data_IF_070896612387
#
_entry.id   IF_070896612387
#
_cell.length_a   1.000
_cell.length_b   1.000
_cell.length_c   1.000
_cell.angle_alpha   90.00
_cell.angle_beta   90.00
_cell.angle_gamma   90.00
#
_symmetry.space_group_name_H-M   'P 1'
#
loop_
_entity.id
_entity.type
_entity.pdbx_description
1 polymer ?
#
# COMPACT_ATOMS: atom_id res chain seq x y z
N UNK A 1 22.28 -13.73 49.39
CA UNK A 1 23.04 -13.40 48.22
C UNK A 1 21.70 -13.52 46.96
N UNK A 2 20.63 -12.09 47.10
CA UNK A 2 19.85 -12.51 45.87
C UNK A 2 20.82 -11.22 44.78
N UNK A 3 21.03 -12.09 43.63
CA UNK A 3 21.23 -11.28 42.60
C UNK A 3 20.58 -10.50 41.39
N UNK A 4 20.20 -9.12 41.91
CA UNK A 4 20.00 -8.32 41.35
C UNK A 4 20.59 -8.16 39.76
N UNK A 5 20.15 -9.15 38.57
CA UNK A 5 20.51 -8.56 37.10
C UNK A 5 19.86 -7.54 36.95
N UNK A 6 20.96 -5.96 36.81
CA UNK A 6 21.16 -4.94 36.43
C UNK A 6 20.75 -5.21 35.10
N UNK A 7 19.60 -5.14 34.04
CA UNK A 7 19.46 -4.81 33.11
C UNK A 7 19.35 -3.55 32.69
N UNK A 8 19.95 -3.12 32.05
CA UNK A 8 20.16 -1.62 31.12
C UNK A 8 18.91 -1.40 30.63
N UNK A 9 17.87 -0.46 30.83
CA UNK A 9 16.77 -0.37 30.19
C UNK A 9 16.91 0.87 29.01
N UNK A 10 17.58 0.87 27.94
CA UNK A 10 17.42 1.48 26.05
C UNK A 10 16.31 1.63 25.78
N UNK A 11 15.13 0.76 26.05
CA UNK A 11 14.11 0.78 25.31
C UNK A 11 13.05 0.68 25.57
N UNK A 12 11.58 0.66 25.36
CA UNK A 12 10.25 0.18 25.98
C UNK A 12 10.09 -1.37 25.75
N UNK A 13 9.26 -1.66 26.57
CA UNK A 13 8.82 -3.04 25.64
C UNK A 13 7.36 -3.77 25.60
N UNK A 14 7.05 -4.41 24.87
CA UNK A 14 5.68 -5.09 24.74
C UNK A 14 5.44 -6.09 25.24
N UNK A 15 4.94 -6.18 26.95
CA UNK A 15 5.01 -7.60 26.93
C UNK A 15 3.02 -8.40 26.62
N UNK A 16 3.26 -9.84 26.32
CA UNK A 16 2.30 -10.15 25.79
C UNK A 16 2.45 -11.19 26.82
N UNK A 17 0.61 -11.43 27.03
CA UNK A 17 0.19 -12.74 27.64
C UNK A 17 -0.61 -13.35 27.48
N UNK A 18 -0.42 -14.61 28.07
CA UNK A 18 -0.90 -15.86 27.64
C UNK A 18 -2.38 -15.67 27.10
N UNK A 19 -3.56 -15.13 27.45
CA UNK A 19 -4.74 -14.39 26.76
C UNK A 19 -5.06 -13.47 25.95
N UNK A 20 -3.60 -13.19 25.01
CA UNK A 20 -3.47 -12.46 24.06
C UNK A 20 -3.77 -10.95 24.51
N UNK A 21 -3.51 -10.74 25.43
CA UNK A 21 -3.55 -9.04 26.21
C UNK A 21 -2.57 -8.55 25.46
N UNK A 22 -1.98 -7.27 25.23
CA UNK A 22 -0.58 -6.80 25.03
C UNK A 22 -0.27 -5.33 26.37
N UNK A 23 0.43 -5.50 26.79
CA UNK A 23 1.12 -4.46 27.92
C UNK A 23 2.13 -3.89 27.55
N UNK A 24 1.88 -2.30 27.24
CA UNK A 24 2.93 -1.26 26.65
C UNK A 24 3.76 -0.70 27.91
N UNK A 25 4.84 -0.97 28.07
CA UNK A 25 5.63 -0.35 29.40
C UNK A 25 7.27 -0.21 29.27
N UNK A 26 7.77 0.57 29.85
CA UNK A 26 9.99 0.26 30.42
C UNK A 26 9.67 -0.81 31.30
N UNK A 27 10.44 -2.08 30.73
CA UNK A 27 10.71 -3.05 32.17
C UNK A 27 11.68 -2.31 32.88
N UNK A 28 11.37 -2.06 34.27
CA UNK A 28 12.30 -1.46 35.09
C UNK A 28 13.39 -2.87 35.90
N UNK A 29 12.58 -3.68 36.17
CA UNK A 29 13.36 -4.77 37.13
C UNK A 29 12.64 -6.22 36.35
N UNK A 30 12.83 -7.73 36.46
CA UNK A 30 12.81 -8.90 36.67
C UNK A 30 13.36 -9.42 37.89
N UNK A 31 12.14 -9.67 38.68
CA UNK A 31 11.91 -10.79 39.48
C UNK A 31 12.06 -12.20 39.50
N UNK A 32 12.00 -12.83 40.93
CA UNK A 32 12.32 -14.30 40.04
C UNK A 32 10.57 -14.85 39.93
N UNK A 33 9.42 -14.49 39.96
CA UNK A 33 8.39 -14.99 39.48
C UNK A 33 7.41 -13.65 38.90
N UNK A 34 7.98 -12.19 38.45
CA UNK A 34 7.47 -11.16 38.65
C UNK A 34 8.08 -10.41 37.38
N UNK A 35 7.42 -9.45 36.55
CA UNK A 35 8.11 -8.93 36.29
C UNK A 35 7.63 -7.22 36.40
N UNK A 36 8.22 -6.20 36.71
CA UNK A 36 8.29 -4.67 37.08
C UNK A 36 8.15 -4.26 35.72
N UNK A 37 6.98 -3.52 35.28
CA UNK A 37 6.58 -2.98 34.01
C UNK A 37 6.42 -1.80 34.58
N UNK A 38 6.93 -0.61 34.05
CA UNK A 38 6.23 0.93 34.17
C UNK A 38 5.37 1.40 33.04
N UNK A 39 4.12 1.81 33.12
CA UNK A 39 3.32 2.15 32.06
C UNK A 39 3.30 3.73 31.97
N UNK A 40 4.25 3.97 31.24
CA UNK A 40 4.39 5.26 31.19
C UNK A 40 4.31 6.30 32.20
N UNK A 41 3.04 7.16 32.62
CA UNK A 41 2.83 8.34 33.74
C UNK A 41 2.15 7.71 34.78
N UNK A 42 1.41 6.36 34.33
CA UNK A 42 0.30 5.76 34.80
C UNK A 42 0.62 5.04 36.17
N UNK A 43 1.83 4.62 36.05
CA UNK A 43 2.37 3.80 37.86
C UNK A 43 2.98 2.45 37.12
N UNK A 44 3.65 1.62 38.07
CA UNK A 44 4.51 0.64 37.90
C UNK A 44 3.26 -0.45 38.02
N UNK A 45 3.14 -1.41 37.39
CA UNK A 45 2.32 -3.01 37.66
C UNK A 45 3.70 -4.26 37.54
N UNK A 46 2.69 -5.15 38.38
CA UNK A 46 3.88 -6.24 38.29
C UNK A 46 3.24 -7.18 37.93
N UNK A 47 3.46 -7.81 36.56
CA UNK A 47 3.12 -8.98 35.97
C UNK A 47 3.76 -10.29 36.31
N UNK A 48 2.89 -11.57 36.71
CA UNK A 48 3.87 -12.80 37.10
C UNK A 48 4.06 -13.41 35.80
N UNK A 49 5.61 -14.03 36.21
CA UNK A 49 6.14 -14.34 34.64
C UNK A 49 5.17 -15.46 33.91
N UNK A 50 4.65 -16.64 34.79
CA UNK A 50 3.41 -17.15 34.20
C UNK A 50 2.94 -16.87 33.45
N UNK A 51 2.34 -15.56 32.98
CA UNK A 51 1.11 -14.84 32.53
C UNK A 51 2.03 -14.18 30.94
N UNK A 52 2.98 -14.44 30.94
CA UNK A 52 3.77 -13.55 30.02
C UNK A 52 3.85 -15.15 29.22
N UNK A 53 3.71 -14.44 27.55
CA UNK A 53 4.11 -15.47 26.47
C UNK A 53 4.98 -15.10 26.03
N UNK A 54 4.98 -13.39 25.45
CA UNK A 54 6.42 -13.02 25.13
C UNK A 54 6.94 -11.68 25.35
N UNK A 55 7.87 -10.93 25.10
CA UNK A 55 8.32 -9.75 25.47
C UNK A 55 8.91 -9.28 24.22
N UNK A 56 8.58 -8.15 23.68
CA UNK A 56 9.15 -7.75 22.08
C UNK A 56 9.55 -6.57 23.08
N UNK A 57 10.86 -5.79 22.83
CA UNK A 57 11.62 -4.77 22.56
C UNK A 57 11.05 -3.43 21.28
N UNK A 58 10.56 -2.43 21.70
CA UNK A 58 10.05 -1.58 21.23
C UNK A 58 10.10 -0.18 21.47
N UNK A 59 9.33 0.86 20.72
CA UNK A 59 9.45 2.12 21.21
C UNK A 59 7.98 2.39 22.09
N UNK A 60 7.33 1.71 22.76
CA UNK A 60 5.84 1.59 23.06
C UNK A 60 5.63 1.62 24.72
N UNK A 61 6.49 3.08 25.03
CA UNK A 61 6.73 3.12 26.77
C UNK A 61 5.16 3.19 27.52
N UNK A 62 4.15 3.08 26.86
CA UNK A 62 2.91 3.33 27.68
C UNK A 62 2.44 4.32 28.37
N UNK A 63 3.04 5.92 27.37
CA UNK A 63 2.78 6.67 28.22
C UNK A 63 1.71 7.40 27.13
N UNK A 64 0.40 7.79 28.03
CA UNK A 64 -0.47 9.17 27.33
C UNK A 64 0.08 10.19 27.81
N UNK A 65 0.95 10.84 26.68
CA UNK A 65 1.27 12.14 26.91
C UNK A 65 1.35 12.96 25.50
N UNK A 66 0.55 13.86 25.62
CA UNK A 66 1.05 15.15 24.40
C UNK A 66 0.73 15.16 22.93
N UNK A 67 -0.74 15.35 22.78
CA UNK A 67 -1.11 15.49 21.78
C UNK A 67 -0.77 17.00 21.50
N UNK A 68 0.15 17.78 22.18
CA UNK A 68 0.43 19.02 21.93
C UNK A 68 2.02 19.44 22.12
N UNK A 69 2.87 19.14 21.31
CA UNK A 69 3.70 19.46 20.62
C UNK A 69 4.90 19.08 19.31
N UNK A 70 4.34 18.95 18.48
CA UNK A 70 5.62 19.17 17.16
C UNK A 70 5.20 19.70 16.16
N UNK A 71 4.57 21.17 16.31
CA UNK A 71 4.77 22.20 15.48
C UNK A 71 5.25 23.28 15.64
N UNK A 72 6.73 22.98 15.98
CA UNK A 72 7.39 23.63 16.37
C UNK A 72 9.34 23.16 16.25
N UNK A 73 9.14 23.14 15.00
CA UNK A 73 10.22 22.59 15.28
C UNK A 73 10.62 22.08 13.41
N UNK A 74 10.14 22.59 12.58
CA UNK A 74 10.29 23.12 11.25
C UNK A 74 10.41 24.37 11.02
N UNK A 75 10.75 25.24 11.57
CA UNK A 75 11.49 26.94 11.47
C UNK A 75 12.72 26.85 11.83
N UNK A 76 13.62 26.29 11.71
CA UNK A 76 15.34 26.98 10.79
C UNK A 76 16.34 26.02 10.54
N UNK A 77 15.92 25.37 9.16
CA UNK A 77 16.97 24.56 8.68
C UNK A 77 16.15 24.61 6.60
N UNK A 78 16.38 26.01 6.30
CA UNK A 78 16.09 26.52 5.36
C UNK A 78 16.72 27.32 4.56
N UNK A 79 17.75 28.06 5.48
CA UNK A 79 18.18 29.37 4.59
C UNK A 79 19.79 28.93 5.10
N UNK A 80 20.70 27.72 4.51
CA UNK A 80 21.90 27.12 4.81
C UNK A 80 22.19 26.02 4.08
N UNK A 81 21.34 25.94 3.27
CA UNK A 81 21.54 24.72 1.79
C UNK A 81 21.41 25.17 0.45
N UNK A 82 21.33 27.02 0.13
CA UNK A 82 21.48 27.30 -1.07
C UNK A 82 23.04 27.94 -0.98
N UNK A 83 23.91 27.03 -1.22
CA UNK A 83 25.01 27.84 -1.61
C UNK A 83 25.68 26.19 -2.02
N UNK A 84 25.28 25.46 -2.51
CA UNK A 84 26.03 24.03 -3.06
C UNK A 84 24.73 23.69 -3.60
N UNK A 85 25.58 23.77 -5.32
CA UNK A 85 24.78 23.25 -6.34
C UNK A 85 25.15 21.67 -6.56
N UNK A 86 24.09 20.61 -6.43
CA UNK A 86 23.86 19.56 -7.09
C UNK A 86 22.56 19.26 -7.69
N UNK A 87 23.38 19.13 -9.15
CA UNK A 87 21.89 18.46 -10.01
C UNK A 87 21.92 17.26 -9.60
N UNK A 88 20.53 16.75 -9.05
CA UNK A 88 19.45 15.94 -8.70
C UNK A 88 19.18 15.64 -10.08
N UNK A 89 19.69 14.39 -11.10
CA UNK A 89 19.69 13.55 -11.91
C UNK A 89 18.20 13.10 -11.53
N UNK A 90 17.16 13.18 -12.33
CA UNK A 90 16.26 11.92 -12.26
C UNK A 90 16.50 10.46 -11.90
N UNK A 91 15.75 9.99 -10.72
CA UNK A 91 15.86 8.90 -10.95
C UNK A 91 15.90 7.98 -11.89
N UNK A 92 16.80 7.37 -12.25
CA UNK A 92 16.99 6.08 -13.31
C UNK A 92 15.70 5.50 -13.56
N UNK A 93 15.37 4.95 -14.49
CA UNK A 93 14.37 3.95 -14.33
C UNK A 93 14.89 3.05 -14.21
N UNK A 94 14.21 1.84 -13.03
CA UNK A 94 14.60 0.73 -12.69
C UNK A 94 14.88 -0.31 -13.75
N UNK A 95 15.79 -0.97 -13.81
CA UNK A 95 16.39 -1.84 -15.10
C UNK A 95 15.02 -3.01 -15.10
N UNK A 96 14.93 -3.54 -16.18
CA UNK A 96 13.55 -4.36 -16.74
C UNK A 96 13.93 -5.72 -16.20
N UNK A 97 15.22 -5.97 -15.26
CA UNK A 97 15.49 -7.43 -15.04
C UNK A 97 15.34 -8.00 -13.55
N UNK A 98 14.80 -6.83 -13.05
CA UNK A 98 14.77 -6.50 -11.27
C UNK A 98 13.61 -7.03 -10.78
N UNK A 99 12.52 -7.16 -11.33
CA UNK A 99 11.12 -7.39 -10.65
C UNK A 99 10.05 -8.70 -11.06
N UNK A 100 10.53 -10.09 -10.58
CA UNK A 100 9.39 -10.62 -9.94
C UNK A 100 8.74 -10.43 -9.13
N UNK A 101 8.88 -9.32 -8.56
CA UNK A 101 8.37 -9.18 -6.98
C UNK A 101 6.91 -9.69 -7.41
N UNK A 102 6.76 -11.10 -6.70
CA UNK A 102 5.66 -11.56 -6.61
C UNK A 102 4.37 -10.73 -5.62
N UNK A 103 3.69 -10.16 -7.21
CA UNK A 103 2.46 -9.13 -6.45
C UNK A 103 1.67 -9.76 -5.45
N UNK A 104 1.35 -8.60 -4.21
CA UNK A 104 0.41 -9.72 -3.03
C UNK A 104 -0.88 -9.11 -3.14
N UNK A 105 -1.41 -10.14 -3.77
CA UNK A 105 -3.12 -10.14 -4.01
C UNK A 105 -3.85 -10.28 -3.01
N UNK A 106 -3.64 -11.30 -2.37
CA UNK A 106 -4.02 -12.13 -1.00
C UNK A 106 -3.21 -12.40 -0.03
N UNK A 107 -4.18 -12.28 1.12
CA UNK A 107 -2.82 -12.35 2.52
C UNK A 107 -2.05 -13.22 2.03
N UNK A 108 -2.30 -14.85 1.59
CA UNK A 108 -2.14 -16.06 1.39
C UNK A 108 -0.62 -15.48 0.31
N UNK A 109 -0.52 -14.22 -0.57
CA UNK A 109 0.94 -13.95 -0.86
C UNK A 109 1.87 -13.60 0.49
N UNK A 110 1.97 -12.62 1.56
CA UNK A 110 2.11 -12.22 2.45
C UNK A 110 3.42 -13.29 3.21
N UNK A 111 4.30 -13.31 3.17
CA UNK A 111 5.45 -14.41 4.34
C UNK A 111 5.25 -13.87 5.59
N UNK A 112 4.77 -15.14 5.87
CA UNK A 112 3.78 -15.24 7.45
C UNK A 112 4.64 -14.34 8.50
N UNK A 113 5.66 -13.65 8.95
CA UNK A 113 6.75 -12.90 9.78
C UNK A 113 5.77 -11.51 9.65
N UNK A 114 5.92 -11.48 8.15
CA UNK A 114 5.35 -10.15 7.10
C UNK A 114 3.96 -9.73 7.77
N UNK A 115 3.53 -11.02 7.60
CA UNK A 115 1.81 -10.68 7.51
C UNK A 115 1.62 -10.61 8.98
N UNK A 116 2.51 -11.59 10.85
CA UNK A 116 2.04 -11.23 11.56
C UNK A 116 2.58 -9.81 12.02
N UNK A 117 3.77 -8.74 11.10
CA UNK A 117 3.61 -7.73 11.34
C UNK A 117 2.26 -6.56 10.74
N UNK A 118 1.94 -7.04 9.91
CA UNK A 118 0.73 -6.43 9.27
C UNK A 118 -0.11 -6.48 10.03
N UNK A 119 -0.56 -7.55 10.85
CA UNK A 119 -1.94 -8.07 11.68
C UNK A 119 -1.65 -7.03 12.83
N UNK A 120 -0.84 -7.34 13.20
CA UNK A 120 -0.24 -6.09 14.48
C UNK A 120 -0.69 -4.77 14.12
N UNK A 121 -0.23 -4.46 12.79
CA UNK A 121 -0.41 -2.90 12.96
C UNK A 121 -1.70 -2.64 12.10
N UNK A 122 -2.74 -3.71 12.01
CA UNK A 122 -4.62 -3.39 11.86
C UNK A 122 -4.73 -3.29 12.74
N UNK A 123 -4.72 -4.09 13.71
CA UNK A 123 -5.05 -4.19 15.44
C UNK A 123 -4.89 -2.71 15.81
N UNK A 124 -3.83 -1.94 15.55
CA UNK A 124 -3.42 -0.50 15.66
C UNK A 124 -4.14 0.58 15.18
N UNK A 125 -4.29 0.42 14.20
CA UNK A 125 -4.25 0.76 12.84
C UNK A 125 -6.16 1.33 13.04
N UNK A 126 -7.22 0.36 13.25
CA UNK A 126 -8.46 0.44 14.06
C UNK A 126 -8.80 0.58 15.39
N UNK A 127 -7.94 1.45 15.47
CA UNK A 127 -8.17 1.79 17.58
C UNK A 127 -8.76 2.95 17.41
N UNK A 128 -9.45 3.36 18.48
CA UNK A 128 -10.06 4.63 18.48
C UNK A 128 -9.33 5.77 19.14
N UNK A 129 -7.85 5.51 19.48
CA UNK A 129 -7.07 6.78 20.22
C UNK A 129 -6.23 6.74 18.61
N UNK A 130 -6.08 8.09 18.39
CA UNK A 130 -5.77 8.69 17.47
C UNK A 130 -4.21 8.23 17.26
N UNK A 131 -3.46 8.30 18.25
CA UNK A 131 -1.78 8.15 18.41
C UNK A 131 -1.53 6.35 17.72
N UNK A 132 -2.74 6.01 18.31
CA UNK A 132 -2.15 4.33 17.74
C UNK A 132 -2.27 4.12 16.23
N UNK A 133 -3.59 4.93 15.80
CA UNK A 133 -3.57 5.24 14.22
C UNK A 133 -2.75 5.49 13.20
N UNK A 134 -1.87 6.80 13.99
CA UNK A 134 -0.80 7.55 12.81
C UNK A 134 0.20 6.94 12.89
N UNK A 135 0.75 5.96 14.10
CA UNK A 135 1.97 5.45 13.66
C UNK A 135 1.64 4.05 12.80
N UNK A 136 0.68 3.42 13.19
CA UNK A 136 0.02 2.42 11.99
C UNK A 136 0.14 2.39 10.81
N UNK A 137 -0.89 3.66 10.44
CA UNK A 137 -0.82 4.17 8.84
C UNK A 137 0.74 4.40 8.37
N UNK A 138 1.38 5.20 9.44
CA UNK A 138 2.98 5.60 8.64
C UNK A 138 3.77 3.59 8.25
N UNK A 139 3.87 3.01 9.85
CA UNK A 139 4.53 1.75 9.01
C UNK A 139 3.83 1.07 7.97
N UNK A 140 2.05 0.73 7.75
CA UNK A 140 1.76 0.22 7.19
C UNK A 140 2.08 0.98 5.15
N UNK A 141 2.51 2.05 5.38
CA UNK A 141 2.78 3.03 4.51
C UNK A 141 4.21 2.01 3.78
N UNK A 142 4.89 2.37 5.06
CA UNK A 142 6.46 1.62 4.89
C UNK A 142 6.66 0.42 4.01
N UNK A 143 5.68 -0.60 4.80
CA UNK A 143 5.33 -1.97 4.12
C UNK A 143 4.89 -2.11 2.30
N UNK A 144 4.33 -0.83 2.33
CA UNK A 144 3.97 -0.90 0.44
C UNK A 144 2.40 -2.04 0.40
N UNK A 145 2.98 -2.55 -1.03
CA UNK A 145 1.88 -3.50 -1.26
C UNK A 145 1.21 -4.48 -0.92
N UNK A 146 2.40 -5.38 0.24
CA UNK A 146 2.00 -6.66 0.82
C UNK A 146 0.63 -6.25 2.04
N UNK A 147 0.75 -4.37 2.54
CA UNK A 147 -0.30 -4.50 3.17
C UNK A 147 -1.82 -4.18 2.48
N UNK A 148 -1.88 -4.35 1.33
CA UNK A 148 -2.93 -3.90 0.29
C UNK A 148 -4.38 -4.70 0.93
N UNK A 149 -4.14 -6.30 0.75
CA UNK A 149 -5.29 -7.22 0.78
C UNK A 149 -5.58 -7.10 2.34
N UNK A 150 -5.40 -6.84 3.26
CA UNK A 150 -5.83 -6.33 4.99
C UNK A 150 -6.27 -4.74 4.70
N UNK A 151 -5.71 -3.85 4.17
CA UNK A 151 -6.57 -2.88 4.28
C UNK A 151 -7.63 -2.66 3.51
N UNK A 152 -7.92 -3.66 2.51
CA UNK A 152 -9.34 -4.07 2.00
C UNK A 152 -9.91 -4.52 2.86
N UNK A 153 -10.20 -5.18 4.10
CA UNK A 153 -11.37 -5.43 4.91
C UNK A 153 -11.74 -4.43 5.38
N UNK A 154 -11.23 -3.44 5.70
CA UNK A 154 -11.36 -1.94 6.60
C UNK A 154 -11.74 -0.43 5.79
N UNK A 155 -11.95 -0.32 4.72
CA UNK A 155 -12.19 0.26 3.67
C UNK A 155 -13.42 0.72 4.25
N UNK A 156 -14.80 -0.24 4.19
CA UNK A 156 -16.19 -0.16 4.61
C UNK A 156 -15.71 0.38 6.61
N UNK A 157 -15.27 0.43 6.98
CA UNK A 157 -14.83 0.98 8.60
C UNK A 157 -15.78 1.73 8.82
N UNK A 158 -16.46 1.88 9.97
CA UNK A 158 -17.53 2.93 10.85
C UNK A 158 -16.57 4.22 11.13
N UNK A 159 -15.25 4.38 11.77
CA UNK A 159 -14.46 5.59 11.98
C UNK A 159 -14.37 6.05 10.62
N UNK A 160 -14.99 7.12 10.03
CA UNK A 160 -14.08 7.93 8.95
C UNK A 160 -12.78 8.26 9.29
N UNK A 161 -12.09 8.55 10.06
CA UNK A 161 -10.54 8.49 10.03
C UNK A 161 -9.74 7.51 9.68
N UNK A 162 -9.76 5.77 9.64
CA UNK A 162 -9.69 4.67 9.45
C UNK A 162 -10.12 5.23 8.45
N UNK A 163 -11.12 5.38 7.21
CA UNK A 163 -11.28 4.97 5.60
C UNK A 163 -10.69 6.50 4.63
N UNK A 164 -10.51 7.34 5.61
CA UNK A 164 -9.09 8.71 5.04
C UNK A 164 -8.00 7.97 5.04
N UNK A 165 -6.98 7.27 6.26
CA UNK A 165 -6.26 6.93 6.03
C UNK A 165 -5.95 5.60 5.83
N UNK A 166 -6.98 4.86 5.04
CA UNK A 166 -6.67 3.54 4.26
C UNK A 166 -6.44 4.23 2.96
N UNK A 167 -7.52 5.40 2.50
CA UNK A 167 -7.14 5.97 0.76
C UNK A 167 -6.06 7.00 0.64
N UNK A 168 -5.33 7.23 1.87
CA UNK A 168 -4.20 7.73 1.87
C UNK A 168 -3.05 6.79 1.61
N UNK A 169 -2.99 5.68 2.20
CA UNK A 169 -2.57 4.68 2.07
C UNK A 169 -2.48 3.98 0.57
N UNK A 170 -3.65 3.82 -0.33
CA UNK A 170 -3.99 3.65 -1.45
C UNK A 170 -3.22 4.45 -2.45
N UNK A 171 -3.46 5.94 -2.24
CA UNK A 171 -3.07 7.38 -2.48
C UNK A 171 -1.05 6.72 -2.94
N UNK A 172 -0.40 6.01 -1.96
CA UNK A 172 0.81 6.10 -2.09
C UNK A 172 1.62 4.89 -2.73
N UNK A 173 0.45 3.59 -1.95
CA UNK A 173 1.25 2.40 -2.16
C UNK A 173 0.20 1.38 -2.98
N UNK A 174 -0.94 2.53 -3.67
CA UNK A 174 -1.65 1.50 -4.40
C UNK A 174 -1.92 0.74 -5.54
N UNK A 175 -2.35 -0.11 -6.07
CA UNK A 175 -2.07 -1.27 -7.03
C UNK A 175 -3.56 -1.14 -7.98
N UNK A 176 -3.47 -1.69 -9.19
CA UNK A 176 -4.70 -2.38 -9.37
C UNK A 176 -5.96 -2.90 -8.64
N UNK A 177 -5.16 -3.90 -7.67
CA UNK A 177 -6.01 -3.93 -6.59
C UNK A 177 -7.18 -3.47 -5.99
N UNK A 178 -6.25 -2.05 -5.54
CA UNK A 178 -7.34 -1.05 -4.99
C UNK A 178 -8.35 -0.51 -5.61
N UNK A 179 -8.58 -0.22 -6.60
CA UNK A 179 -8.88 0.77 -7.96
C UNK A 179 -10.69 0.82 -7.57
N UNK A 180 -11.26 -0.63 -7.51
CA UNK A 180 -12.44 -1.23 -7.11
C UNK A 180 -12.41 -0.45 -6.09
N UNK A 181 -12.25 -0.90 -5.20
CA UNK A 181 -12.79 -0.24 -3.43
C UNK A 181 -12.53 1.51 -3.25
N UNK A 182 -11.38 1.72 -3.65
CA UNK A 182 -11.01 2.87 -3.96
C UNK A 182 -12.36 4.20 -4.67
N UNK A 183 -12.82 3.67 -5.96
CA UNK A 183 -14.08 4.11 -6.61
C UNK A 183 -15.34 4.23 -6.06
N UNK A 184 -15.20 3.16 -4.84
CA UNK A 184 -16.71 2.76 -4.08
C UNK A 184 -16.39 3.92 -2.88
N UNK A 185 -15.26 4.60 -2.89
CA UNK A 185 -15.42 5.72 -1.66
C UNK A 185 -15.48 6.99 -2.37
N UNK A 186 -15.78 7.09 -4.22
CA UNK A 186 -16.08 8.70 -4.16
C UNK A 186 -17.54 9.13 -3.46
N UNK A 187 -18.55 7.78 -3.59
CA UNK A 187 -19.89 7.73 -2.86
C UNK A 187 -19.81 8.06 -1.23
N UNK A 188 -19.04 8.11 -0.31
CA UNK A 188 -19.19 8.01 0.96
C UNK A 188 -19.71 9.39 1.36
N UNK A 189 -20.33 9.33 2.80
CA UNK A 189 -20.69 10.06 3.51
C UNK A 189 -19.90 11.63 3.81
N UNK A 190 -18.68 10.88 4.21
CA UNK A 190 -17.73 12.14 4.88
C UNK A 190 -16.90 12.62 3.20
N UNK A 191 -16.91 13.72 3.34
CA UNK A 191 -16.23 14.43 2.05
C UNK A 191 -14.28 14.03 1.78
N UNK A 192 -14.18 14.10 3.28
CA UNK A 192 -12.13 13.86 3.20
C UNK A 192 -11.97 12.40 2.68
N UNK A 193 -13.04 11.45 2.80
CA UNK A 193 -12.92 10.18 2.39
C UNK A 193 -13.18 10.23 0.51
N UNK A 194 -14.26 10.81 0.19
CA UNK A 194 -14.52 11.33 -1.14
C UNK A 194 -13.11 11.62 -1.69
N UNK A 195 -12.89 13.12 -1.37
CA UNK A 195 -11.55 13.83 -1.64
C UNK A 195 -10.34 12.82 -2.28
N UNK A 196 -10.25 11.99 -0.57
CA UNK A 196 -8.84 11.04 -0.65
C UNK A 196 -8.81 10.00 -1.43
N UNK A 197 -9.69 9.59 -1.64
CA UNK A 197 -10.64 8.15 -2.73
C UNK A 197 -10.05 9.02 -4.30
N UNK A 198 -10.85 9.79 -4.59
CA UNK A 198 -10.28 10.84 -5.91
C UNK A 198 -8.60 10.88 -5.89
N UNK A 199 -7.78 11.32 -4.84
CA UNK A 199 -6.88 11.72 -4.91
C UNK A 199 -5.81 10.21 -5.13
N UNK A 200 -6.57 9.25 -4.46
CA UNK A 200 -5.86 8.06 -4.82
C UNK A 200 -6.29 7.34 -6.20
N UNK A 201 -7.14 7.05 -6.71
CA UNK A 201 -7.45 6.91 -7.51
C UNK A 201 -6.94 7.56 -9.06
N UNK A 202 -6.44 8.73 -9.06
CA UNK A 202 -5.49 9.90 -10.01
C UNK A 202 -4.22 9.35 -9.75
N UNK A 203 -3.77 9.04 -8.65
CA UNK A 203 -2.36 8.61 -8.27
C UNK A 203 -1.79 7.31 -9.06
N UNK A 204 -3.10 6.55 -8.48
CA UNK A 204 -2.91 4.81 -9.44
C UNK A 204 -3.06 4.91 -10.49
N UNK A 205 -3.71 5.32 -11.52
CA UNK A 205 -4.46 5.40 -12.97
C UNK A 205 -3.54 6.26 -13.63
N UNK A 206 -3.33 7.54 -13.45
CA UNK A 206 -3.35 8.76 -13.88
C UNK A 206 -4.26 9.42 -14.87
N UNK A 207 -5.50 9.47 -14.46
CA UNK A 207 -6.60 9.56 -15.01
C UNK A 207 -7.48 10.61 -13.84
N UNK A 208 -8.18 11.66 -14.20
CA UNK A 208 -9.02 12.61 -14.01
C UNK A 208 -10.10 12.60 -14.80
N UNK A 209 -11.20 12.31 -13.98
CA UNK A 209 -12.36 12.74 -14.36
C UNK A 209 -13.25 14.13 -13.61
N UNK A 210 -12.52 15.01 -13.62
CA UNK A 210 -12.86 16.50 -12.69
C UNK A 210 -14.18 16.38 -11.43
N UNK A 211 -13.54 15.43 -10.33
CA UNK A 211 -14.50 14.65 -9.57
C UNK A 211 -14.31 16.02 -8.80
N UNK A 212 -15.32 16.59 -8.13
CA UNK A 212 -15.76 17.59 -6.97
C UNK A 212 -16.04 16.85 -5.48
N UNK A 213 -15.34 16.61 -5.07
CA UNK A 213 -15.55 16.42 -3.80
C UNK A 213 -16.41 16.84 -2.67
N UNK A 214 -17.14 18.16 -2.87
CA UNK A 214 -18.34 18.67 -2.07
C UNK A 214 -19.06 19.42 -3.40
N UNK A 215 -19.28 18.76 -3.72
CA UNK A 215 -20.00 19.41 -5.38
C UNK A 215 -21.38 18.39 -5.30
N UNK A 216 -22.42 19.07 -5.67
CA UNK A 216 -23.93 18.44 -5.91
C UNK A 216 -23.37 16.52 -6.11
N UNK A 217 -24.45 15.93 -5.51
CA UNK A 217 -24.58 14.17 -5.56
C UNK A 217 -24.84 13.69 -7.18
N UNK A 218 -25.43 14.68 -7.58
CA UNK A 218 -25.88 14.05 -9.05
C UNK A 218 -24.36 14.14 -9.76
N UNK A 219 -23.58 15.29 -9.92
CA UNK A 219 -22.33 15.79 -10.43
C UNK A 219 -21.12 14.67 -9.78
N UNK A 220 -21.25 13.97 -8.31
CA UNK A 220 -20.42 13.15 -8.06
C UNK A 220 -20.61 11.44 -8.59
N UNK A 221 -21.86 11.61 -8.61
CA UNK A 221 -22.46 10.38 -9.26
C UNK A 221 -21.68 10.01 -10.88
N UNK A 222 -22.68 10.95 -11.38
CA UNK A 222 -21.80 11.32 -12.81
C UNK A 222 -20.06 11.09 -12.92
N UNK A 223 -19.47 11.61 -12.08
CA UNK A 223 -17.81 11.16 -12.01
C UNK A 223 -17.30 9.80 -11.58
N UNK A 224 -18.34 9.50 -10.53
CA UNK A 224 -18.33 8.49 -9.99
C UNK A 224 -18.37 7.00 -11.22
N UNK A 225 -19.61 7.40 -11.72
CA UNK A 225 -20.27 6.17 -12.82
C UNK A 225 -19.30 6.27 -14.12
N UNK A 226 -18.40 7.30 -14.30
CA UNK A 226 -17.26 7.35 -15.44
C UNK A 226 -16.01 7.00 -14.94
N UNK A 227 -15.45 6.81 -13.68
CA UNK A 227 -14.77 5.33 -12.87
C UNK A 227 -15.21 4.35 -13.38
N UNK A 228 -16.25 4.03 -12.71
CA UNK A 228 -16.84 2.28 -12.80
C UNK A 228 -16.88 2.36 -14.19
N UNK A 229 -17.45 2.38 -15.40
CA UNK A 229 -17.20 2.40 -16.80
C UNK A 229 -15.56 2.19 -17.55
N UNK A 230 -14.75 2.98 -17.31
CA UNK A 230 -13.33 3.04 -17.37
C UNK A 230 -13.35 1.94 -16.94
N UNK A 231 -13.39 1.90 -15.30
CA UNK A 231 -12.40 0.27 -14.93
C UNK A 231 -12.90 -1.08 -15.34
N UNK A 232 -14.49 -1.02 -15.63
CA UNK A 232 -14.85 -2.24 -16.69
C UNK A 232 -14.19 -2.42 -18.00
N UNK A 233 -13.95 -0.90 -18.99
CA UNK A 233 -13.43 -1.51 -19.91
C UNK A 233 -11.77 -1.53 -19.89
N UNK A 234 -11.09 -0.91 -18.00
CA UNK A 234 -10.26 -1.36 -18.54
C UNK A 234 -9.52 -3.20 -18.18
N UNK A 235 -10.19 -3.71 -17.52
CA UNK A 235 -11.01 -4.97 -16.95
C UNK A 235 -10.82 -5.68 -18.40
N UNK A 236 -12.27 -5.46 -19.63
CA UNK A 236 -12.21 -5.96 -20.48
C UNK A 236 -11.12 -5.99 -21.42
N UNK A 237 -10.10 -5.03 -21.53
CA UNK A 237 -9.06 -4.89 -22.44
C UNK A 237 -8.02 -6.11 -22.18
N UNK A 238 -7.71 -6.24 -20.36
CA UNK A 238 -6.77 -7.00 -19.83
C UNK A 238 -7.64 -8.48 -19.97
N UNK A 239 -8.72 -8.59 -19.93
CA UNK A 239 -9.41 -10.03 -20.29
C UNK A 239 -8.82 -10.34 -21.57
N UNK A 240 -9.43 -9.70 -22.53
CA UNK A 240 -8.58 -9.88 -24.24
C UNK A 240 -7.70 -10.29 -24.42
N UNK A 241 -6.30 -9.20 -23.22
CA UNK A 241 -4.99 -9.18 -23.99
C UNK A 241 -4.63 -10.98 -23.18
N UNK A 242 -5.50 -11.09 -22.22
CA UNK A 242 -4.70 -12.55 -21.51
C UNK A 242 -5.54 -13.77 -22.64
N UNK A 243 -6.86 -13.99 -23.18
CA UNK A 243 -7.20 -14.72 -24.10
C UNK A 243 -5.95 -14.51 -25.52
N UNK A 244 -5.62 -13.67 -25.77
CA UNK A 244 -4.92 -13.73 -27.06
C UNK A 244 -3.71 -13.99 -26.46
N UNK A 245 -2.92 -13.81 -25.39
CA UNK A 245 -1.58 -14.45 -24.87
C UNK A 245 -1.94 -15.93 -24.83
N UNK A 246 -3.30 -16.39 -24.35
CA UNK A 246 -3.43 -17.59 -24.51
C UNK A 246 -3.39 -18.67 -25.65
N UNK A 247 -4.38 -17.69 -26.69
CA UNK A 247 -3.83 -18.14 -27.92
C UNK A 247 -3.01 -18.24 -28.47
N UNK A 248 -2.16 -17.52 -28.60
CA UNK A 248 -0.46 -17.37 -29.07
C UNK A 248 0.48 -18.34 -28.22
N UNK A 249 0.23 -18.63 -27.19
CA UNK A 249 1.01 -19.81 -26.50
C UNK A 249 0.40 -20.87 -27.05
N UNK A 250 -1.26 -21.43 -27.20
CA UNK A 250 -1.21 -22.80 -27.63
C UNK A 250 -0.69 -22.87 -28.75
N UNK A 251 -0.94 -21.73 -30.10
CA UNK A 251 -0.31 -22.28 -31.40
C UNK A 251 1.24 -21.99 -31.50
N UNK A 252 1.50 -21.42 -30.59
CA UNK A 252 3.51 -21.82 -30.46
C UNK A 252 4.01 -23.36 -29.98
N UNK A 253 3.02 -23.91 -29.25
CA UNK A 253 3.41 -25.56 -28.67
C UNK A 253 3.57 -25.99 -29.89
N UNK A 254 2.53 -26.37 -31.42
CA UNK A 254 2.27 -27.00 -31.93
C UNK A 254 2.97 -27.35 -33.55
N UNK A 255 4.80 -26.80 -32.94
CA UNK A 255 5.26 -26.07 -33.98
C UNK A 255 6.70 -26.88 -33.90
N UNK A 256 6.60 -28.06 -33.24
CA UNK A 256 7.95 -28.72 -33.72
C UNK A 256 7.73 -30.25 -33.90
N UNK A 257 7.44 -29.95 -35.16
CA UNK A 257 7.65 -30.94 -35.92
C UNK A 257 7.11 -30.90 -37.48
N UNK A 258 7.92 -31.05 -38.70
CA UNK A 258 7.59 -31.06 -39.80
C UNK A 258 6.91 -30.40 -40.50
N UNK A 259 7.81 -29.22 -40.99
CA UNK A 259 7.39 -28.36 -42.10
C UNK A 259 8.95 -27.92 -42.46
N UNK A 260 10.17 -28.41 -42.65
CA UNK A 260 11.03 -28.22 -43.54
C UNK A 260 11.16 -29.20 -44.58
N UNK A 261 10.59 -29.31 -45.63
CA UNK A 261 11.06 -29.26 -46.62
C UNK A 261 9.88 -30.15 -47.80
N UNK A 262 10.29 -29.43 -48.95
CA UNK A 262 8.99 -30.04 -49.59
C UNK A 262 8.01 -28.84 -50.33
N UNK A 263 7.84 -27.68 -50.69
CA UNK A 263 7.71 -27.24 -51.59
C UNK A 263 8.72 -26.23 -52.38
N UNK A 264 9.77 -25.92 -52.49
CA UNK A 264 10.77 -25.52 -53.79
C UNK A 264 10.67 -26.16 -55.05
N UNK A 265 9.11 -25.94 -55.53
CA UNK A 265 9.14 -26.33 -57.07
C UNK A 265 7.82 -25.47 -57.68
N UNK A 266 8.00 -24.12 -57.63
CA UNK A 266 7.13 -23.16 -58.75
C UNK A 266 7.84 -21.72 -59.02
N UNK A 267 8.62 -21.49 -59.75
CA UNK A 267 9.06 -20.64 -59.93
C UNK A 267 7.90 -20.12 -61.37
N UNK A 268 8.36 -18.67 -61.44
CA UNK A 268 7.97 -18.05 -62.90
C UNK A 268 6.81 -17.40 -63.01
N UNK A 269 6.17 -16.60 -62.65
CA UNK A 269 5.96 -15.35 -63.50
C UNK A 269 5.77 -13.57 -63.14
N UNK A 270 6.84 -12.87 -62.53
CA UNK A 270 6.84 -11.63 -62.63
C UNK A 270 6.66 -11.04 -64.17
N UNK A 271 5.54 -9.98 -64.04
CA UNK A 271 6.46 -8.82 -64.07
C UNK A 271 5.41 -7.44 -63.39
N UNK A 272 6.20 -6.81 -62.60
CA UNK A 272 6.84 -5.25 -62.90
C UNK A 272 5.31 -4.49 -63.42
N UNK A 273 5.12 -3.80 -62.65
CA UNK A 273 5.01 -2.28 -62.96
C UNK A 273 5.03 -1.69 -61.76
N UNK A 274 5.79 -0.33 -61.77
CA UNK A 274 6.25 0.58 -60.59
C UNK A 274 4.93 1.89 -60.54
N UNK A 275 5.02 3.15 -60.27
CA UNK A 275 3.89 3.95 -59.12
C UNK A 275 3.19 4.71 -59.79
N UNK A 276 2.16 5.30 -58.78
CA UNK A 276 1.18 6.57 -59.29
C UNK A 276 1.20 6.77 -57.63
N UNK A 277 1.08 7.74 -56.93
CA UNK A 277 1.20 9.14 -57.50
C UNK A 277 0.41 9.92 -57.28
N UNK A 278 -0.51 10.61 -56.51
CA UNK A 278 -1.32 11.57 -56.32
C UNK A 278 -2.58 10.89 -55.79
N UNK A 279 -3.60 11.99 -55.27
CA UNK A 279 -3.35 13.15 -54.31
C UNK A 279 -3.98 13.35 -53.05
N UNK A 280 -3.94 13.99 -52.31
CA UNK A 280 -4.74 14.80 -51.33
C UNK A 280 -6.24 15.45 -51.41
N UNK A 281 -7.81 15.60 -51.47
CA UNK A 281 -7.91 17.34 -51.20
C UNK A 281 -8.51 18.00 -49.89
N UNK A 282 -8.65 19.02 -50.29
CA UNK A 282 -8.29 19.55 -48.48
C UNK A 282 -9.88 20.03 -47.92
N UNK A 283 -9.96 20.10 -46.26
CA UNK A 283 -11.07 20.55 -45.51
C UNK A 283 -11.42 21.98 -46.57
N UNK A 284 -12.55 22.44 -46.63
CA UNK A 284 -13.17 22.89 -45.21
C UNK A 284 -14.14 22.43 -44.41
#
# INVERSE_FOLDING_TARGET
MILCILVVPAGADTVFLNNQTAIDGVIKARHERTLELQIGKIGRIFVALDMIDSIEKNDRDGSVSDSALALAGVRRLVEETEAAGVAERPPAAPDPDDAAVKRCRTKDDVEPELRAEIERQMYDYTREKRKFRVRATQRLMEIGEPALPFLLEVVNHDNPQVRIATMEIFARNGTDLVIKDAIGRLEDENEYVRKTANEALVKITGKDFEFHFDGAEARRQEAAQAWRTWYEEQARDAAAAEEAAMAAAAAGVDGDGERAEATAQALDKTPKTAPAAAAAPPAP
#
